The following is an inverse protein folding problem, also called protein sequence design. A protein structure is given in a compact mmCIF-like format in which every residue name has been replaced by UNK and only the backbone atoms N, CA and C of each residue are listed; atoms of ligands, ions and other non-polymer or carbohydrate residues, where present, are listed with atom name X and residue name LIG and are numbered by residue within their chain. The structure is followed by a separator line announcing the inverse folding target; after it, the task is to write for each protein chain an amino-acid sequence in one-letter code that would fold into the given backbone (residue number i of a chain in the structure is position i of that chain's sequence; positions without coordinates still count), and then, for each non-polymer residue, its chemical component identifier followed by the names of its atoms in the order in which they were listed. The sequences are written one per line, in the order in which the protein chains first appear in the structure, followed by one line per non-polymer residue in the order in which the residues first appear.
data_IF_798541274469
#
_entry.id   IF_798541274469
#
_cell.length_a   1.000
_cell.length_b   1.000
_cell.length_c   1.000
_cell.angle_alpha   90.00
_cell.angle_beta   90.00
_cell.angle_gamma   90.00
#
_symmetry.space_group_name_H-M   'P 1'
#
loop_
_entity.id
_entity.type
_entity.pdbx_description
1 polymer ?
#
# COMPACT_ATOMS: atom_id res chain seq x y z
N UNK A 1 -11.73 -56.40 -21.39
CA UNK A 1 -10.81 -55.32 -21.50
C UNK A 1 -11.53 -55.11 -22.59
N UNK A 2 -12.39 -53.75 -22.09
CA UNK A 2 -12.83 -52.53 -23.64
C UNK A 2 -12.29 -51.00 -22.83
N UNK A 3 -11.40 -50.81 -23.41
CA UNK A 3 -11.24 -49.22 -23.42
C UNK A 3 -12.16 -48.64 -23.67
N UNK A 4 -12.23 -47.55 -22.90
CA UNK A 4 -13.18 -46.49 -22.52
C UNK A 4 -12.25 -45.23 -23.61
N UNK A 5 -13.06 -45.25 -25.26
CA UNK A 5 -12.65 -44.08 -25.59
C UNK A 5 -13.22 -42.60 -25.00
N UNK A 6 -12.36 -42.36 -24.41
CA UNK A 6 -12.50 -40.80 -23.68
C UNK A 6 -12.99 -39.84 -25.22
N UNK A 7 -14.12 -39.36 -25.84
CA UNK A 7 -14.09 -38.37 -26.09
C UNK A 7 -14.37 -36.73 -25.66
N UNK A 8 -12.90 -37.09 -25.38
CA UNK A 8 -11.85 -35.22 -25.08
C UNK A 8 -12.23 -34.60 -26.54
N UNK A 9 -12.88 -33.54 -26.58
CA UNK A 9 -12.52 -32.64 -27.14
C UNK A 9 -11.34 -32.12 -27.90
N UNK A 10 -10.92 -32.45 -28.87
CA UNK A 10 -9.40 -31.62 -29.08
C UNK A 10 -9.40 -30.51 -28.47
N UNK A 11 -8.22 -30.35 -28.09
CA UNK A 11 -7.69 -28.91 -27.25
C UNK A 11 -6.46 -28.79 -27.12
N UNK A 12 -5.96 -27.07 -27.33
CA UNK A 12 -4.97 -26.36 -27.61
C UNK A 12 -4.13 -27.06 -29.01
N UNK A 13 -3.06 -27.22 -29.21
CA UNK A 13 -2.13 -26.84 -30.53
C UNK A 13 -2.87 -27.73 -31.72
N UNK A 14 -2.91 -29.28 -31.19
CA UNK A 14 -3.49 -30.12 -32.39
C UNK A 14 -5.25 -29.29 -32.73
N UNK A 15 -5.66 -28.67 -32.09
CA UNK A 15 -7.20 -28.10 -32.94
C UNK A 15 -6.80 -26.80 -33.56
N UNK A 16 -5.47 -26.06 -33.02
CA UNK A 16 -5.18 -24.65 -33.74
C UNK A 16 -4.62 -25.36 -35.02
N UNK A 17 -4.37 -26.48 -35.43
CA UNK A 17 -3.54 -26.82 -36.51
C UNK A 17 -4.52 -27.57 -37.48
N UNK A 18 -5.42 -27.81 -36.76
CA UNK A 18 -7.01 -28.26 -37.87
C UNK A 18 -7.62 -27.44 -37.98
N UNK A 19 -7.78 -26.22 -37.16
CA UNK A 19 -8.55 -24.81 -37.39
C UNK A 19 -7.80 -24.48 -38.65
N UNK A 20 -6.18 -24.68 -38.26
CA UNK A 20 -5.77 -23.75 -39.59
C UNK A 20 -5.52 -24.61 -41.16
N UNK A 21 -5.90 -26.16 -41.01
CA UNK A 21 -5.99 -26.85 -42.39
C UNK A 21 -7.20 -26.46 -43.06
N UNK A 22 -8.50 -25.90 -42.51
CA UNK A 22 -9.74 -25.51 -42.61
C UNK A 22 -9.77 -24.79 -43.71
N UNK A 23 -8.67 -23.28 -42.94
CA UNK A 23 -8.44 -21.76 -43.40
C UNK A 23 -7.97 -22.00 -44.51
N UNK A 24 -6.95 -22.91 -44.98
CA UNK A 24 -5.87 -23.08 -46.40
C UNK A 24 -6.64 -23.76 -47.41
N UNK A 25 -7.61 -24.47 -46.99
CA UNK A 25 -8.72 -24.89 -47.70
C UNK A 25 -9.79 -24.02 -48.61
N UNK A 26 -10.32 -22.96 -47.66
CA UNK A 26 -11.62 -22.37 -47.62
C UNK A 26 -11.66 -21.08 -48.32
N UNK A 27 -12.29 -20.68 -49.59
CA UNK A 27 -12.72 -19.55 -50.06
C UNK A 27 -12.80 -18.45 -49.19
N UNK A 28 -13.37 -17.03 -49.56
CA UNK A 28 -12.88 -15.59 -48.34
C UNK A 28 -14.55 -16.05 -47.60
N UNK A 29 -15.40 -16.25 -48.59
CA UNK A 29 -17.25 -16.49 -47.78
C UNK A 29 -16.40 -17.46 -46.93
N UNK A 30 -16.17 -18.59 -46.74
CA UNK A 30 -16.16 -19.57 -46.31
C UNK A 30 -15.12 -20.01 -45.26
N UNK A 31 -14.29 -19.30 -45.44
CA UNK A 31 -12.84 -18.41 -44.13
C UNK A 31 -13.68 -17.61 -43.30
N UNK A 32 -14.88 -16.72 -43.83
CA UNK A 32 -15.35 -15.77 -43.09
C UNK A 32 -16.40 -16.30 -42.48
N UNK A 33 -17.13 -17.56 -42.73
CA UNK A 33 -18.13 -17.77 -41.79
C UNK A 33 -17.61 -19.23 -40.69
N UNK A 34 -16.43 -19.59 -41.43
CA UNK A 34 -15.04 -20.57 -40.19
C UNK A 34 -15.28 -19.60 -38.93
N UNK A 35 -14.62 -18.32 -39.15
CA UNK A 35 -13.74 -17.27 -38.44
C UNK A 35 -15.36 -17.25 -37.56
N UNK A 36 -16.02 -16.71 -38.16
CA UNK A 36 -17.24 -16.49 -37.02
C UNK A 36 -17.75 -17.34 -36.65
N UNK A 37 -17.91 -18.73 -36.98
CA UNK A 37 -18.11 -19.62 -36.01
C UNK A 37 -17.10 -20.10 -34.85
N UNK A 38 -15.80 -19.69 -35.29
CA UNK A 38 -14.53 -20.51 -34.44
C UNK A 38 -14.61 -19.56 -33.32
N UNK A 39 -14.65 -17.85 -33.60
CA UNK A 39 -14.13 -17.07 -33.06
C UNK A 39 -14.78 -16.12 -32.53
N UNK A 40 -16.33 -16.39 -32.57
CA UNK A 40 -17.57 -15.41 -32.69
C UNK A 40 -17.08 -13.80 -33.31
N UNK A 41 -16.59 -14.44 -34.13
CA UNK A 41 -16.15 -12.45 -35.19
C UNK A 41 -16.96 -12.27 -36.05
N UNK A 42 -17.81 -11.56 -34.93
CA UNK A 42 -19.34 -10.59 -36.01
C UNK A 42 -18.10 -9.97 -36.99
N UNK A 43 -18.29 -9.74 -38.65
CA UNK A 43 -18.03 -8.86 -39.23
C UNK A 43 -17.72 -7.36 -38.73
N UNK A 44 -16.84 -6.71 -38.81
CA UNK A 44 -17.03 -5.48 -38.47
C UNK A 44 -18.08 -4.42 -38.57
N UNK A 45 -19.17 -4.42 -37.70
CA UNK A 45 -20.30 -3.49 -38.05
C UNK A 45 -20.31 -1.98 -37.66
N UNK A 46 -19.09 -1.93 -36.58
CA UNK A 46 -18.36 -0.96 -36.48
C UNK A 46 -18.12 -0.01 -37.65
N UNK A 47 -17.60 -0.37 -38.88
CA UNK A 47 -16.81 -0.04 -40.18
C UNK A 47 -17.99 -0.22 -41.32
N UNK A 48 -19.39 -0.69 -40.89
CA UNK A 48 -20.76 -0.62 -41.63
C UNK A 48 -21.39 0.80 -40.79
N UNK A 49 -20.74 1.86 -42.29
CA UNK A 49 -21.44 3.21 -41.65
C UNK A 49 -22.89 3.27 -41.58
N UNK A 50 -23.50 3.64 -40.79
CA UNK A 50 -25.09 3.63 -40.37
C UNK A 50 -25.30 4.93 -40.92
N UNK A 51 -24.72 6.11 -41.18
CA UNK A 51 -25.04 6.98 -41.66
C UNK A 51 -24.59 7.20 -42.96
N UNK A 52 -25.70 7.31 -43.84
CA UNK A 52 -25.64 8.25 -45.49
C UNK A 52 -25.17 9.44 -44.98
N UNK A 53 -25.11 10.37 -44.28
CA UNK A 53 -25.56 11.99 -44.17
C UNK A 53 -23.40 11.66 -43.41
N UNK A 54 -22.91 12.65 -44.98
CA UNK A 54 -21.59 13.36 -44.78
C UNK A 54 -21.56 14.42 -43.26
N UNK A 55 -20.81 14.15 -42.36
CA UNK A 55 -20.59 14.11 -41.21
C UNK A 55 -19.12 15.76 -41.68
N UNK A 56 -19.52 16.80 -41.80
CA UNK A 56 -18.64 18.06 -42.02
C UNK A 56 -17.07 17.40 -41.16
N UNK A 57 -15.91 17.41 -41.72
CA UNK A 57 -14.78 17.25 -41.30
C UNK A 57 -14.38 18.09 -39.89
N UNK A 58 -14.80 19.22 -39.93
CA UNK A 58 -15.02 20.17 -39.07
C UNK A 58 -15.56 20.13 -37.57
N UNK A 59 -16.81 18.88 -37.16
CA UNK A 59 -17.51 19.16 -36.35
C UNK A 59 -17.04 18.20 -35.27
N UNK A 60 -16.56 19.20 -34.86
CA UNK A 60 -16.51 18.68 -33.18
C UNK A 60 -17.11 17.37 -32.80
N UNK A 61 -16.60 16.65 -32.32
CA UNK A 61 -17.15 15.32 -31.49
C UNK A 61 -17.92 15.27 -30.50
N UNK A 62 -17.73 16.83 -29.70
CA UNK A 62 -18.90 17.01 -28.35
C UNK A 62 -20.30 17.41 -29.19
N UNK A 63 -19.88 18.24 -29.96
CA UNK A 63 -21.58 18.58 -30.85
C UNK A 63 -21.98 17.56 -31.95
N UNK A 64 -21.28 16.67 -32.10
CA UNK A 64 -22.10 15.58 -33.45
C UNK A 64 -22.94 15.08 -33.22
N UNK A 65 -24.35 14.41 -33.54
CA UNK A 65 -24.75 13.67 -33.29
C UNK A 65 -24.35 12.00 -33.22
N UNK A 66 -24.76 11.38 -31.71
CA UNK A 66 -24.13 10.22 -31.13
C UNK A 66 -24.66 9.19 -32.85
N UNK A 67 -23.70 8.59 -32.60
CA UNK A 67 -23.95 7.33 -33.76
C UNK A 67 -24.98 6.04 -33.27
N UNK A 68 -26.37 5.95 -33.86
CA UNK A 68 -27.03 4.74 -33.36
C UNK A 68 -26.33 3.57 -33.26
N UNK A 69 -26.09 2.89 -32.19
CA UNK A 69 -25.31 2.04 -31.89
C UNK A 69 -26.34 0.37 -31.21
N UNK A 70 -27.45 1.34 -31.11
CA UNK A 70 -29.03 -0.13 -30.90
C UNK A 70 -29.38 -1.53 -31.71
N UNK A 71 -28.24 -1.19 -32.99
CA UNK A 71 -28.29 -2.35 -33.42
C UNK A 71 -27.06 -3.09 -33.30
N UNK A 72 -26.10 -2.99 -32.45
CA UNK A 72 -24.87 -3.51 -31.87
C UNK A 72 -25.98 -4.34 -30.20
N UNK A 73 -26.46 -5.50 -30.72
CA UNK A 73 -26.01 -6.54 -29.79
C UNK A 73 -24.93 -6.92 -29.32
N UNK A 74 -24.43 -6.85 -28.12
CA UNK A 74 -23.59 -7.56 -27.79
C UNK A 74 -23.99 -9.04 -27.54
N UNK A 75 -22.81 -9.81 -28.62
CA UNK A 75 -23.36 -10.73 -28.81
C UNK A 75 -23.55 -11.92 -27.56
N UNK A 76 -24.45 -12.70 -27.36
CA UNK A 76 -25.00 -13.56 -26.42
C UNK A 76 -23.51 -14.82 -26.41
N UNK A 77 -22.64 -14.59 -25.82
CA UNK A 77 -21.46 -15.11 -25.88
C UNK A 77 -21.75 -16.39 -25.80
N UNK A 78 -20.54 -17.41 -26.94
CA UNK A 78 -21.07 -18.77 -26.57
C UNK A 78 -21.00 -18.97 -25.22
N UNK A 79 -21.15 -20.30 -25.13
CA UNK A 79 -20.80 -21.23 -23.83
C UNK A 79 -18.91 -20.71 -23.08
N UNK A 80 -20.05 -19.92 -21.81
CA UNK A 80 -18.25 -19.29 -21.14
C UNK A 80 -17.71 -20.51 -20.52
N UNK A 81 -16.55 -20.86 -21.05
CA UNK A 81 -15.33 -22.10 -20.28
C UNK A 81 -15.72 -21.89 -18.65
N UNK A 82 -15.87 -23.34 -18.46
CA UNK A 82 -16.15 -23.21 -16.68
C UNK A 82 -15.39 -22.21 -16.23
N UNK A 83 -15.43 -21.19 -15.61
CA UNK A 83 -14.36 -20.34 -14.84
C UNK A 83 -13.49 -21.52 -14.13
N UNK A 84 -12.41 -21.58 -13.92
CA UNK A 84 -11.32 -21.91 -13.34
C UNK A 84 -11.90 -21.58 -11.72
N UNK A 85 -11.82 -23.21 -10.91
CA UNK A 85 -11.86 -22.57 -9.00
C UNK A 85 -10.36 -22.45 -8.84
N UNK A 86 -10.16 -20.90 -8.47
CA UNK A 86 -9.25 -20.46 -7.91
C UNK A 86 -9.38 -19.99 -6.75
N UNK A 87 -10.36 -20.88 -5.98
CA UNK A 87 -10.33 -20.80 -4.23
C UNK A 87 -9.54 -21.12 -3.58
N UNK A 88 -8.66 -22.22 -4.41
CA UNK A 88 -7.37 -23.36 -3.39
C UNK A 88 -6.06 -21.53 -3.78
N UNK A 89 -6.01 -20.63 -4.79
CA UNK A 89 -5.23 -20.34 -4.66
C UNK A 89 -5.06 -19.12 -3.82
N UNK A 90 -6.25 -18.26 -4.07
CA UNK A 90 -7.30 -17.35 -3.00
C UNK A 90 -6.60 -17.44 -1.66
N UNK A 91 -7.17 -18.54 -0.75
CA UNK A 91 -6.94 -19.11 0.22
C UNK A 91 -5.76 -18.79 0.20
N UNK A 92 -4.24 -19.93 -0.53
CA UNK A 92 -2.94 -18.88 -0.03
C UNK A 92 -2.65 -17.68 -0.08
N UNK A 93 -2.63 -17.25 -0.82
CA UNK A 93 -2.53 -15.86 -0.89
C UNK A 93 -3.04 -15.34 0.41
N UNK A 94 -4.52 -15.10 1.07
CA UNK A 94 -4.78 -14.68 2.20
C UNK A 94 -4.00 -14.98 3.30
N UNK A 95 -3.84 -16.32 2.95
CA UNK A 95 -2.63 -16.98 4.62
C UNK A 95 -1.66 -16.63 4.76
N UNK A 96 -1.34 -16.13 3.12
CA UNK A 96 0.30 -15.84 3.17
C UNK A 96 0.66 -13.92 3.65
N UNK A 97 -1.12 -13.28 3.44
CA UNK A 97 -1.15 -11.65 3.42
C UNK A 97 -1.30 -11.71 4.67
N UNK A 98 -2.15 -12.48 5.66
CA UNK A 98 -2.18 -12.39 7.23
C UNK A 98 -0.50 -12.96 7.95
N UNK A 99 -0.17 -13.83 7.49
CA UNK A 99 1.23 -14.06 7.79
C UNK A 99 2.02 -12.93 7.71
N UNK A 100 2.19 -12.40 6.64
CA UNK A 100 2.88 -11.31 6.76
C UNK A 100 2.50 -9.97 7.64
N UNK A 101 1.47 -9.67 7.49
CA UNK A 101 0.89 -8.38 8.42
C UNK A 101 1.03 -8.83 10.02
N UNK A 102 1.05 -10.21 10.32
CA UNK A 102 1.19 -11.17 11.48
C UNK A 102 2.65 -10.41 11.69
N UNK A 103 3.78 -10.96 11.43
CA UNK A 103 5.42 -10.81 10.83
C UNK A 103 5.55 -9.21 11.24
N UNK A 104 4.97 -8.29 10.68
CA UNK A 104 4.81 -6.85 10.84
C UNK A 104 4.73 -6.20 12.26
N UNK A 105 3.51 -6.25 12.57
CA UNK A 105 3.32 -6.07 13.58
C UNK A 105 4.08 -6.70 14.95
N UNK A 106 4.97 -7.92 14.76
CA UNK A 106 5.24 -8.16 15.50
C UNK A 106 6.24 -7.60 15.66
N UNK A 107 7.06 -7.59 14.64
CA UNK A 107 8.45 -6.67 14.54
C UNK A 107 8.59 -5.33 14.43
N UNK A 108 7.11 -4.45 14.89
CA UNK A 108 7.23 -3.08 14.93
C UNK A 108 6.94 -3.33 16.34
N UNK A 109 6.58 -3.98 17.15
CA UNK A 109 6.20 -4.28 18.62
C UNK A 109 7.75 -4.47 19.23
N UNK A 110 8.37 -5.28 18.55
CA UNK A 110 9.68 -5.53 19.21
C UNK A 110 10.39 -3.78 19.38
N UNK A 111 10.05 -3.40 17.87
CA UNK A 111 11.17 -2.16 17.76
C UNK A 111 10.84 -0.87 18.89
N UNK A 112 9.59 -0.83 18.87
CA UNK A 112 8.91 -0.30 19.84
C UNK A 112 9.55 -0.86 21.33
N UNK A 113 9.44 -1.94 21.94
CA UNK A 113 9.67 -2.22 22.55
C UNK A 113 11.32 -1.93 22.95
N UNK A 114 12.01 -1.93 22.28
CA UNK A 114 14.30 -1.75 22.31
C UNK A 114 13.55 -0.66 22.12
N UNK A 115 13.03 0.57 21.56
CA UNK A 115 13.79 1.83 21.68
C UNK A 115 12.46 2.51 22.32
N UNK A 116 11.82 2.12 23.48
CA UNK A 116 11.41 2.74 24.50
C UNK A 116 11.14 3.84 24.86
N UNK A 117 12.81 3.75 25.68
CA UNK A 117 13.76 5.32 25.94
C UNK A 117 14.63 6.15 24.50
N UNK A 118 14.87 6.86 24.72
CA UNK A 118 15.78 7.82 24.21
C UNK A 118 17.18 6.79 24.07
N UNK A 119 17.61 6.51 22.67
CA UNK A 119 18.79 5.90 22.74
C UNK A 119 19.94 6.06 23.41
N UNK A 120 21.08 6.08 24.47
CA UNK A 120 22.27 6.62 24.69
C UNK A 120 22.67 7.36 23.32
N UNK A 121 23.92 7.80 23.99
CA UNK A 121 24.73 8.75 22.79
C UNK A 121 25.68 8.02 22.02
N UNK A 122 26.20 6.86 23.24
CA UNK A 122 26.90 5.77 22.51
C UNK A 122 26.77 4.28 22.83
N UNK A 123 26.00 3.66 22.12
CA UNK A 123 25.24 2.00 22.52
C UNK A 123 25.60 1.09 21.75
N UNK A 124 25.30 -0.09 21.89
CA UNK A 124 24.80 -1.49 20.83
C UNK A 124 23.65 -1.93 21.30
N UNK A 125 22.55 -2.25 20.22
CA UNK A 125 21.35 -2.41 20.64
C UNK A 125 20.67 -3.84 19.81
N UNK A 126 20.41 -4.55 20.03
CA UNK A 126 20.01 -5.77 19.38
C UNK A 126 18.57 -6.10 18.22
N UNK A 127 18.10 -6.15 17.28
CA UNK A 127 17.20 -6.25 16.78
C UNK A 127 16.82 -7.01 15.83
N UNK A 128 16.13 -7.84 15.66
CA UNK A 128 15.64 -8.91 14.44
C UNK A 128 15.25 -8.45 13.17
N UNK A 129 15.54 -8.93 12.33
CA UNK A 129 15.82 -8.47 10.61
C UNK A 129 14.40 -7.89 10.73
N UNK A 130 13.23 -8.75 10.82
CA UNK A 130 12.07 -7.63 10.54
C UNK A 130 12.06 -6.17 11.53
N UNK A 131 12.18 -6.55 12.76
CA UNK A 131 12.12 -5.45 13.48
C UNK A 131 12.92 -4.19 12.80
N UNK A 132 14.59 -4.44 11.96
CA UNK A 132 15.17 -3.91 11.68
C UNK A 132 14.99 -3.34 10.13
N UNK A 133 14.09 -3.99 9.69
CA UNK A 133 13.11 -3.77 8.47
C UNK A 133 12.34 -2.07 8.66
N UNK A 134 11.39 -2.73 9.78
CA UNK A 134 10.73 -1.50 10.04
C UNK A 134 11.03 -0.54 10.61
N UNK A 135 12.02 -0.31 11.40
CA UNK A 135 12.92 0.59 11.91
C UNK A 135 13.65 1.19 10.33
N UNK A 136 14.28 1.03 9.48
CA UNK A 136 14.58 1.93 8.35
C UNK A 136 13.85 1.92 7.43
N UNK A 137 12.31 1.68 7.34
CA UNK A 137 11.36 2.18 6.55
C UNK A 137 10.70 3.65 7.56
N UNK A 138 10.24 3.41 8.88
CA UNK A 138 10.13 4.67 9.67
C UNK A 138 11.56 5.72 9.38
N UNK A 139 12.58 4.89 9.37
CA UNK A 139 13.83 6.26 9.83
C UNK A 139 14.31 6.97 8.36
N UNK A 140 13.73 6.24 7.23
CA UNK A 140 13.57 6.49 5.99
C UNK A 140 12.28 8.04 5.97
N UNK A 141 11.38 7.29 6.18
CA UNK A 141 10.23 8.52 6.06
C UNK A 141 10.71 9.65 7.05
N UNK A 142 10.97 9.39 8.27
CA UNK A 142 11.40 10.66 9.05
C UNK A 142 12.58 11.57 8.31
N UNK A 143 13.60 10.80 7.86
CA UNK A 143 14.65 11.97 7.46
C UNK A 143 14.25 12.43 6.28
N UNK A 144 13.32 12.13 5.06
CA UNK A 144 12.85 12.27 4.16
C UNK A 144 11.53 13.35 4.22
N UNK A 145 11.32 13.52 5.89
CA UNK A 145 10.25 14.75 5.90
C UNK A 145 10.69 15.86 5.92
N UNK A 146 11.80 16.15 6.89
CA UNK A 146 12.81 17.13 7.54
C UNK A 146 13.81 17.51 7.66
N UNK A 147 14.38 18.31 7.44
CA UNK A 147 15.93 18.19 7.89
C UNK A 147 16.19 17.99 9.53
N UNK A 148 16.72 17.27 10.10
CA UNK A 148 17.01 16.90 11.23
C UNK A 148 17.91 17.40 11.91
N UNK A 149 18.82 18.40 11.49
CA UNK A 149 19.58 19.08 11.63
C UNK A 149 18.88 20.62 12.63
N UNK A 150 18.00 20.49 12.33
CA UNK A 150 17.12 22.00 11.48
C UNK A 150 16.27 21.60 13.23
N UNK A 151 15.91 20.53 13.47
CA UNK A 151 14.62 19.97 14.64
C UNK A 151 14.36 18.21 14.49
N UNK A 152 13.86 18.02 16.14
CA UNK A 152 13.02 16.80 15.66
C UNK A 152 12.50 16.42 14.56
N UNK A 153 12.66 15.18 13.92
CA UNK A 153 11.63 14.83 12.97
C UNK A 153 10.96 13.33 13.51
N UNK A 154 9.75 13.17 12.85
CA UNK A 154 9.32 11.76 13.56
C UNK A 154 8.49 11.31 12.01
N UNK A 155 8.11 9.90 12.13
CA UNK A 155 7.63 9.52 11.33
C UNK A 155 6.74 8.34 11.65
N UNK A 156 5.17 7.74 11.57
CA UNK A 156 5.10 6.85 12.14
C UNK A 156 3.69 6.04 11.68
N UNK A 157 3.32 4.63 11.28
CA UNK A 157 2.35 4.10 11.09
C UNK A 157 1.51 3.29 11.80
N UNK A 158 0.37 3.94 11.36
CA UNK A 158 -0.87 3.72 11.75
C UNK A 158 -1.34 2.46 12.24
N UNK A 159 -1.15 1.12 11.15
CA UNK A 159 -1.54 -0.04 11.12
C UNK A 159 -0.70 -0.60 12.30
N UNK A 160 0.40 0.04 11.78
CA UNK A 160 1.85 -1.01 12.96
C UNK A 160 1.85 -0.52 14.59
N UNK A 161 1.30 0.79 14.42
CA UNK A 161 0.92 1.07 15.91
C UNK A 161 2.31 2.01 16.87
N UNK A 162 3.15 2.57 15.95
CA UNK A 162 4.38 3.25 16.31
C UNK A 162 4.48 4.45 15.66
N UNK A 163 5.40 5.03 15.91
CA UNK A 163 5.85 6.50 15.36
C UNK A 163 7.42 6.17 16.21
N UNK A 164 8.26 6.47 15.14
CA UNK A 164 9.59 6.59 15.32
C UNK A 164 9.88 8.24 15.89
N UNK A 165 10.88 8.82 16.46
CA UNK A 165 11.46 10.04 16.79
C UNK A 165 12.74 9.84 16.65
N UNK A 166 13.25 10.98 15.81
CA UNK A 166 14.49 10.99 15.34
C UNK A 166 15.01 12.58 16.00
N UNK A 167 16.20 12.62 16.55
CA UNK A 167 17.24 13.79 16.89
C UNK A 167 18.57 13.81 16.57
N UNK A 168 18.72 14.95 15.98
CA UNK A 168 20.11 14.85 15.92
C UNK A 168 20.96 14.83 17.22
N UNK A 169 21.72 14.44 17.20
CA UNK A 169 23.23 14.64 18.25
C UNK A 169 24.39 13.94 17.58
N UNK A 170 25.18 14.98 17.40
CA UNK A 170 26.36 15.27 16.44
C UNK A 170 27.79 14.25 16.85
N UNK A 171 27.50 13.56 17.83
CA UNK A 171 28.50 12.59 18.97
C UNK A 171 28.10 11.59 18.97
N UNK A 172 26.87 11.19 19.07
CA UNK A 172 25.67 10.17 19.09
C UNK A 172 26.62 8.71 17.95
N UNK A 173 26.69 7.74 18.54
CA UNK A 173 27.10 6.60 17.47
C UNK A 173 26.00 5.27 18.09
N UNK A 174 25.27 5.04 17.50
CA UNK A 174 24.08 3.74 17.69
C UNK A 174 24.57 2.40 16.52
N UNK A 175 24.97 1.93 17.39
CA UNK A 175 24.87 0.24 16.34
C UNK A 175 23.78 -0.46 16.95
N UNK A 176 23.11 -1.22 15.65
CA UNK A 176 22.21 -2.28 15.65
C UNK A 176 22.98 -3.43 15.11
N UNK A 177 22.51 -4.52 15.81
CA UNK A 177 22.65 -5.60 15.25
C UNK A 177 21.83 -6.58 15.37
N UNK A 178 22.05 -7.59 14.06
CA UNK A 178 20.93 -8.43 13.59
C UNK A 178 22.17 -9.28 12.97
N UNK A 179 21.21 -10.55 13.10
CA UNK A 179 22.26 -12.03 12.37
C UNK A 179 22.62 -11.85 10.97
N UNK A 180 22.42 -10.66 10.39
CA UNK A 180 22.79 -10.92 9.04
C UNK A 180 23.74 -9.49 9.04
N UNK A 181 24.13 -8.52 9.74
CA UNK A 181 24.87 -7.93 9.68
C UNK A 181 24.90 -6.76 11.25
N UNK A 182 25.21 -5.35 11.18
CA UNK A 182 25.36 -4.37 12.02
C UNK A 182 24.86 -3.32 10.78
N UNK A 183 24.26 -2.53 11.42
CA UNK A 183 23.81 -1.14 11.59
C UNK A 183 24.49 0.20 12.41
N UNK A 184 25.10 1.06 11.69
CA UNK A 184 25.64 2.07 12.44
C UNK A 184 24.71 3.25 12.15
N UNK A 185 24.73 4.07 13.23
CA UNK A 185 23.97 5.50 12.66
C UNK A 185 24.71 6.11 13.75
N UNK A 186 25.69 7.57 12.93
CA UNK A 186 25.89 8.43 13.90
C UNK A 186 25.35 9.50 13.89
N UNK A 187 25.39 10.59 14.59
CA UNK A 187 25.19 11.88 14.35
C UNK A 187 23.17 11.67 14.84
N UNK A 188 23.25 10.55 15.53
CA UNK A 188 21.39 10.72 15.55
C UNK A 188 21.26 9.57 16.93
N UNK A 189 19.90 10.24 17.57
CA UNK A 189 19.31 9.08 18.52
C UNK A 189 17.86 8.89 18.26
N UNK A 190 17.13 8.04 18.78
CA UNK A 190 16.60 7.25 18.04
C UNK A 190 15.10 6.98 19.24
N UNK A 191 13.83 7.09 19.65
CA UNK A 191 13.37 7.02 20.16
C UNK A 191 11.99 6.01 19.35
N UNK A 192 11.05 4.99 20.08
CA UNK A 192 9.96 4.78 19.51
C UNK A 192 8.77 4.99 20.31
N UNK A 193 7.34 5.19 20.86
CA UNK A 193 6.10 5.09 20.73
C UNK A 193 5.23 4.93 19.88
N UNK A 194 4.12 4.61 20.33
CA UNK A 194 2.95 4.61 20.34
C UNK A 194 2.94 5.39 19.02
N UNK A 195 1.65 5.03 17.99
CA UNK A 195 1.86 6.00 16.70
C UNK A 195 0.75 7.27 17.32
N UNK A 196 -0.14 7.74 18.68
CA UNK A 196 -0.92 8.49 18.47
C UNK A 196 -0.19 9.17 19.52
N UNK A 197 1.36 9.15 19.98
CA UNK A 197 2.05 10.02 20.79
C UNK A 197 2.86 11.16 19.66
N UNK A 198 2.65 12.22 19.34
CA UNK A 198 2.64 13.00 18.68
C UNK A 198 4.27 13.54 19.02
N UNK A 199 4.52 14.00 20.72
CA UNK A 199 5.60 13.86 21.64
C UNK A 199 6.61 13.01 21.90
N UNK A 200 7.69 12.99 22.10
CA UNK A 200 8.35 12.05 22.72
C UNK A 200 8.10 12.37 24.53
N UNK A 201 8.46 11.15 24.84
CA UNK A 201 8.52 11.48 26.36
C UNK A 201 9.67 12.34 26.96
N UNK A 202 9.58 13.53 28.00
CA UNK A 202 10.74 14.40 27.87
C UNK A 202 11.62 13.24 28.94
N UNK A 203 12.53 12.48 28.41
CA UNK A 203 13.57 11.88 29.19
C UNK A 203 14.79 13.14 29.80
N UNK A 204 14.29 13.77 30.74
CA UNK A 204 14.81 14.64 31.54
C UNK A 204 15.57 16.32 31.06
N UNK A 205 14.96 17.22 31.64
CA UNK A 205 15.53 18.62 31.55
C UNK A 205 17.20 18.34 31.88
N UNK A 206 18.01 19.02 31.13
CA UNK A 206 19.28 19.25 31.61
C UNK A 206 18.92 20.26 33.23
N UNK A 207 19.74 19.82 34.15
CA UNK A 207 19.75 20.60 35.56
C UNK A 207 19.96 22.24 35.27
N UNK A 208 19.32 23.50 34.61
CA UNK A 208 19.36 24.28 34.73
C UNK A 208 18.84 24.32 36.09
N UNK A 209 20.00 25.71 37.10
CA UNK A 209 20.13 26.31 38.41
C UNK A 209 20.98 25.85 38.92
N UNK A 210 21.44 26.46 39.56
CA UNK A 210 20.81 27.74 40.37
C UNK A 210 21.58 29.40 40.33
N UNK A 211 21.05 30.03 39.78
CA UNK A 211 20.64 31.73 39.77
C UNK A 211 20.34 31.99 41.00
N UNK A 212 20.64 31.72 42.51
CA UNK A 212 19.99 31.90 43.49
C UNK A 212 20.72 33.99 43.48
N UNK A 213 19.53 34.68 43.48
CA UNK A 213 19.31 36.29 43.87
C UNK A 213 17.97 36.52 43.96
N UNK A 214 17.92 36.91 45.60
CA UNK A 214 17.04 38.07 45.60
C UNK A 214 15.53 37.64 45.36
N UNK A 215 14.54 37.40 46.81
CA UNK A 215 13.30 37.90 47.05
C UNK A 215 13.69 39.24 47.50
N UNK A 216 12.77 40.32 47.25
CA UNK A 216 11.72 40.71 48.71
C UNK A 216 10.34 40.45 48.26
N UNK A 217 9.36 40.32 49.14
CA UNK A 217 9.14 40.57 50.65
C UNK A 217 7.79 41.56 49.92
N UNK A 218 7.42 40.63 49.75
CA UNK A 218 5.47 41.81 50.22
C UNK A 218 4.34 40.80 50.28
N UNK A 219 3.95 41.03 51.75
CA UNK A 219 2.52 39.81 51.71
C UNK A 219 1.38 40.76 51.02
N UNK A 220 0.58 39.36 50.85
CA UNK A 220 -1.17 39.64 51.06
C UNK A 220 -1.45 38.75 51.32
N UNK A 221 -2.44 38.58 52.16
CA UNK A 221 -3.53 37.91 53.11
C UNK A 221 -4.75 37.57 52.27
N UNK A 222 -4.92 36.76 51.95
CA UNK A 222 -6.29 36.08 51.65
C UNK A 222 -7.25 36.86 52.54
N UNK A 223 -8.49 37.34 52.20
CA UNK A 223 -9.77 36.86 52.28
C UNK A 223 -10.65 36.26 51.46
N UNK A 224 -11.38 34.97 51.61
CA UNK A 224 -12.43 34.74 50.98
C UNK A 224 -13.57 34.96 51.91
N UNK A 225 -14.89 35.36 51.86
CA UNK A 225 -16.10 34.63 50.80
C UNK A 225 -16.80 35.40 50.24
N UNK A 226 -18.12 34.97 49.94
CA UNK A 226 -18.72 33.92 49.94
C UNK A 226 -19.37 33.21 48.55
N UNK A 227 -19.91 32.19 48.38
CA UNK A 227 -20.72 31.21 47.73
C UNK A 227 -22.81 32.23 47.32
N UNK A 228 -22.86 32.10 46.46
CA UNK A 228 -24.50 33.02 46.19
C UNK A 228 -24.70 31.89 45.31
N UNK A 229 -26.04 31.63 46.32
CA UNK A 229 -27.26 30.73 45.60
C UNK A 229 -28.00 30.51 44.43
N UNK A 230 -28.47 29.66 43.34
CA UNK A 230 -29.13 29.53 42.70
C UNK A 230 -30.65 30.35 43.04
N UNK A 231 -31.32 31.38 41.82
CA UNK A 231 -32.62 30.91 42.24
C UNK A 231 -33.37 30.23 41.40
N UNK A 232 -35.13 29.72 41.02
CA UNK A 232 -35.65 28.80 40.64
C UNK A 232 -35.75 28.28 39.28
#
# INVERSE_FOLDING_TARGET
MNQDRGTGVPHGRAALLRLAAWFDGADSATAHRIATAAFAMQPARHLGATSEDPIAAAASWWAAQPADTSAVRPGIRGVLAPIEDHGAQQARLRDAAEAAAHWRRTAAGEARSVLTELTPEKGRLRLSGSALEVLMELLTAALGSADVTAGPVAAGDLELDIRLHVRHAPEAVLTIGQPGGDLTLEGLRLQATEYARLTPDPADPAPEEPGEAETPGSANRYPTPPSAARPQ
#
